data_IF_556020420961
#
_entry.id   IF_556020420961
#
_cell.length_a   1.000
_cell.length_b   1.000
_cell.length_c   1.000
_cell.angle_alpha   90.00
_cell.angle_beta   90.00
_cell.angle_gamma   90.00
#
_symmetry.space_group_name_H-M   'P 1'
#
loop_
_entity.id
_entity.type
_entity.pdbx_description
1 polymer ?
#
# COMPACT_ATOMS: atom_id res chain seq x y z
N UNK A 1 4.31 -29.37 3.62
CA UNK A 1 4.07 -27.79 2.31
C UNK A 1 2.43 -27.88 1.81
N UNK A 2 2.18 -26.78 1.77
CA UNK A 2 0.79 -26.64 1.24
C UNK A 2 1.04 -27.59 0.21
N UNK A 3 0.13 -28.29 -0.22
CA UNK A 3 0.00 -29.18 -1.64
C UNK A 3 -1.07 -28.60 -2.84
N UNK A 4 -1.89 -27.71 -2.22
CA UNK A 4 -3.08 -27.29 -3.24
C UNK A 4 -2.12 -25.97 -3.75
N UNK A 5 -2.09 -25.40 -4.72
CA UNK A 5 -1.88 -24.39 -5.87
C UNK A 5 -3.01 -23.31 -5.55
N UNK A 6 -1.91 -22.21 -4.91
CA UNK A 6 -3.10 -20.85 -4.71
C UNK A 6 -3.32 -20.20 -5.51
N UNK A 7 -5.05 -19.80 -5.59
CA UNK A 7 -5.43 -19.02 -6.51
C UNK A 7 -6.37 -17.94 -6.23
N UNK A 8 -6.02 -16.75 -5.43
CA UNK A 8 -6.04 -15.89 -5.31
C UNK A 8 -7.35 -15.11 -6.17
N UNK A 9 -8.97 -15.11 -5.19
CA UNK A 9 -9.77 -14.62 -5.71
C UNK A 9 -10.52 -13.30 -4.77
N UNK A 10 -9.67 -12.24 -4.97
CA UNK A 10 -10.42 -11.06 -4.90
C UNK A 10 -12.12 -10.91 -4.94
N UNK A 11 -12.61 -9.94 -3.88
CA UNK A 11 -13.80 -9.09 -4.25
C UNK A 11 -13.66 -8.44 -5.28
N UNK A 12 -15.01 -8.74 -6.20
CA UNK A 12 -15.16 -7.54 -7.59
C UNK A 12 -15.66 -6.71 -6.98
N UNK A 13 -14.70 -5.30 -6.68
CA UNK A 13 -15.13 -3.77 -6.54
C UNK A 13 -15.09 -2.95 -7.61
N UNK A 14 -15.26 -3.59 -8.91
CA UNK A 14 -15.02 -2.41 -10.43
C UNK A 14 -16.23 -1.62 -10.51
N UNK A 15 -17.20 -2.20 -9.68
CA UNK A 15 -18.75 -1.32 -9.90
C UNK A 15 -18.72 0.39 -8.97
N UNK A 16 -17.75 0.32 -7.93
CA UNK A 16 -17.60 0.98 -6.54
C UNK A 16 -16.66 1.97 -7.70
N UNK A 17 -17.73 2.99 -7.44
CA UNK A 17 -16.84 4.34 -7.98
C UNK A 17 -16.92 5.04 -6.80
N UNK A 18 -15.00 5.73 -6.36
CA UNK A 18 -14.82 6.06 -5.42
C UNK A 18 -15.33 8.09 -5.67
N UNK A 19 -15.87 8.28 -4.75
CA UNK A 19 -16.12 9.70 -4.29
C UNK A 19 -14.73 10.53 -4.15
N UNK A 20 -14.81 12.06 -5.09
CA UNK A 20 -13.91 13.04 -5.04
C UNK A 20 -12.82 12.88 -3.91
N UNK A 21 -13.78 13.13 -2.94
CA UNK A 21 -12.83 13.54 -1.65
C UNK A 21 -12.25 11.77 -0.99
N UNK A 22 -12.80 10.85 -0.87
CA UNK A 22 -12.07 9.83 -0.97
C UNK A 22 -10.52 9.45 -1.93
N UNK A 23 -10.96 9.82 -3.16
CA UNK A 23 -9.78 10.09 -4.06
C UNK A 23 -8.78 10.80 -3.55
N UNK A 24 -8.36 11.39 -2.89
CA UNK A 24 -8.14 12.51 -2.45
C UNK A 24 -7.16 11.83 -1.21
N UNK A 25 -7.83 10.69 -0.42
CA UNK A 25 -7.34 10.30 0.87
C UNK A 25 -6.48 9.25 0.32
N UNK A 26 -6.82 8.54 -0.98
CA UNK A 26 -5.71 7.61 -1.55
C UNK A 26 -4.76 7.76 -1.26
N UNK A 27 -4.27 8.78 -1.57
CA UNK A 27 -2.25 9.54 -2.08
C UNK A 27 -2.00 9.48 0.14
N UNK A 28 -3.24 10.06 0.84
CA UNK A 28 -2.08 10.47 2.28
C UNK A 28 -2.53 9.20 2.52
N UNK A 29 -3.04 7.67 2.52
CA UNK A 29 -3.37 6.18 2.96
C UNK A 29 -1.67 5.78 2.40
N UNK A 30 -1.71 6.14 1.58
CA UNK A 30 -0.62 4.74 0.27
C UNK A 30 1.11 5.62 1.15
N UNK A 31 1.02 7.47 1.04
CA UNK A 31 2.14 7.61 2.04
C UNK A 31 1.98 7.24 3.68
N UNK A 32 0.93 7.17 4.31
CA UNK A 32 1.20 6.73 5.68
C UNK A 32 1.66 5.14 5.73
N UNK A 33 0.75 4.18 5.17
CA UNK A 33 1.12 3.18 5.12
C UNK A 33 2.91 2.97 4.88
N UNK A 34 3.38 3.64 3.84
CA UNK A 34 5.04 3.28 3.45
C UNK A 34 6.21 3.62 4.94
N UNK A 35 5.43 5.30 5.16
CA UNK A 35 5.59 5.19 6.39
C UNK A 35 5.89 4.62 7.78
N UNK A 36 4.94 3.77 8.04
CA UNK A 36 4.37 2.26 8.68
C UNK A 36 5.53 1.39 8.67
N UNK A 37 5.28 1.22 7.15
CA UNK A 37 6.11 0.20 6.47
C UNK A 37 8.22 0.72 6.97
N UNK A 38 8.06 1.67 6.70
CA UNK A 38 9.54 2.77 6.61
C UNK A 38 10.06 2.20 7.97
N UNK A 39 9.67 2.64 9.17
CA UNK A 39 9.78 3.04 10.41
C UNK A 39 9.72 1.27 11.26
N UNK A 40 8.94 0.64 11.03
CA UNK A 40 8.85 -0.79 11.18
C UNK A 40 10.42 -1.73 10.53
N UNK A 41 10.49 -1.22 9.41
CA UNK A 41 11.72 -2.11 8.85
C UNK A 41 13.29 -1.31 9.32
N UNK A 42 13.19 0.07 10.05
CA UNK A 42 14.15 1.12 10.10
C UNK A 42 14.77 -0.07 11.67
N UNK A 43 13.40 0.07 12.35
CA UNK A 43 13.61 -0.37 14.37
C UNK A 43 14.28 -1.69 14.09
N UNK A 44 13.43 -2.68 13.14
CA UNK A 44 14.24 -3.87 12.84
C UNK A 44 15.75 -3.86 12.37
N UNK A 45 16.43 -2.74 12.25
CA UNK A 45 17.89 -2.92 11.54
C UNK A 45 18.03 -2.74 10.35
N UNK A 46 16.71 -2.16 9.18
CA UNK A 46 16.87 -2.18 7.85
C UNK A 46 17.68 -0.97 7.25
N UNK A 47 18.12 -0.81 6.16
CA UNK A 47 18.48 0.92 5.95
C UNK A 47 18.48 0.73 4.63
N UNK A 48 18.86 1.98 4.01
CA UNK A 48 18.84 2.17 2.60
C UNK A 48 19.81 1.44 2.03
N UNK A 49 19.71 0.91 0.49
CA UNK A 49 20.84 0.33 -0.07
C UNK A 49 20.10 0.31 -1.44
N UNK A 50 20.87 0.11 -2.61
CA UNK A 50 20.38 0.72 -3.89
C UNK A 50 19.43 -0.61 -4.56
N UNK A 51 20.03 -1.95 -4.14
CA UNK A 51 19.31 -3.11 -4.09
C UNK A 51 18.72 -3.60 -3.00
N UNK A 52 17.98 -4.61 -2.82
CA UNK A 52 17.61 -5.35 -1.80
C UNK A 52 18.69 -6.03 -1.10
N UNK A 53 18.90 -6.29 -0.25
CA UNK A 53 19.69 -7.67 0.40
C UNK A 53 19.73 -7.69 1.94
N UNK A 54 18.67 -8.53 1.86
CA UNK A 54 18.35 -9.25 3.74
C UNK A 54 19.46 -9.56 4.32
N UNK A 55 20.25 -9.89 3.88
CA UNK A 55 21.84 -10.55 4.85
C UNK A 55 22.29 -9.02 5.32
N UNK A 56 22.33 -7.66 4.61
CA UNK A 56 23.17 -6.38 5.20
C UNK A 56 21.76 -5.90 5.36
N UNK A 57 20.38 -6.54 5.81
CA UNK A 57 19.29 -5.73 5.58
C UNK A 57 19.00 -4.24 5.09
N UNK A 58 19.18 -4.01 3.45
CA UNK A 58 19.12 -3.33 2.63
C UNK A 58 17.89 -3.32 2.02
N UNK A 59 17.17 -2.04 1.90
CA UNK A 59 16.30 -2.25 1.07
C UNK A 59 16.49 -0.57 -0.19
N UNK A 60 16.09 -0.56 -1.51
CA UNK A 60 15.83 0.32 -2.04
C UNK A 60 14.74 1.82 -1.59
N UNK A 61 13.67 0.87 -1.13
CA UNK A 61 12.59 1.82 -0.68
C UNK A 61 12.42 2.21 0.58
N UNK A 62 13.41 2.59 1.21
CA UNK A 62 13.62 3.11 2.78
C UNK A 62 14.12 4.53 1.95
N UNK A 63 13.42 5.14 1.35
CA UNK A 63 13.58 6.40 1.38
C UNK A 63 12.25 7.17 1.58
N UNK A 64 12.02 8.62 1.72
CA UNK A 64 11.02 9.37 1.76
C UNK A 64 9.96 8.60 0.50
N UNK A 65 8.72 8.75 0.81
CA UNK A 65 7.31 8.42 -0.18
C UNK A 65 7.24 9.51 -1.60
N UNK A 66 7.57 10.57 -1.10
CA UNK A 66 8.12 11.18 -2.35
C UNK A 66 8.83 10.61 -3.32
N UNK A 67 9.63 10.73 -2.80
CA UNK A 67 11.19 10.06 -3.71
C UNK A 67 10.90 8.37 -4.41
N UNK A 68 10.08 7.66 -4.00
CA UNK A 68 9.69 6.39 -4.85
C UNK A 68 9.93 6.74 -6.16
N UNK A 69 10.30 6.07 -6.80
CA UNK A 69 9.88 5.63 -8.34
C UNK A 69 8.06 5.31 -8.22
N UNK A 70 7.72 6.69 -9.60
CA UNK A 70 6.51 6.66 -9.47
C UNK A 70 5.53 5.42 -9.72
N UNK A 71 6.28 4.11 -10.04
CA UNK A 71 5.51 2.78 -10.13
C UNK A 71 5.38 2.10 -8.69
N UNK A 72 6.49 2.32 -7.85
CA UNK A 72 5.82 2.02 -6.75
C UNK A 72 4.81 3.32 -5.87
N UNK A 73 4.89 3.70 -5.86
CA UNK A 73 3.65 4.89 -5.44
C UNK A 73 2.04 4.45 -6.05
N UNK A 74 2.49 4.56 -7.58
CA UNK A 74 1.51 3.95 -7.95
C UNK A 74 0.81 2.32 -7.48
N UNK A 75 1.47 1.50 -7.26
CA UNK A 75 1.66 0.31 -6.41
C UNK A 75 0.93 0.91 -5.10
N UNK A 76 1.19 1.59 -4.23
CA UNK A 76 0.62 2.13 -3.09
C UNK A 76 -0.69 2.28 -3.36
N UNK A 77 -1.28 3.57 -4.14
CA UNK A 77 -2.41 4.15 -4.47
C UNK A 77 -3.30 3.05 -4.87
N UNK A 78 -2.43 2.20 -5.66
CA UNK A 78 -3.73 1.25 -6.01
C UNK A 78 -4.53 0.35 -5.07
N UNK A 79 -3.50 -0.13 -4.16
CA UNK A 79 -3.86 -0.93 -2.69
C UNK A 79 -4.92 -0.10 -2.19
N UNK A 80 -4.04 1.31 -1.50
CA UNK A 80 -5.48 1.83 -0.96
C UNK A 80 -6.55 2.19 -1.80
N UNK A 81 -6.67 2.63 -2.58
CA UNK A 81 -7.39 2.33 -3.87
C UNK A 81 -9.16 1.28 -3.75
N UNK A 82 -8.31 -0.07 -3.55
CA UNK A 82 -9.01 -0.77 -3.72
C UNK A 82 -9.41 -1.36 -2.52
N UNK A 83 -8.81 -1.30 -0.84
CA UNK A 83 -9.39 -0.96 0.42
C UNK A 83 -10.43 -0.48 0.70
N UNK A 84 -10.31 0.95 0.10
CA UNK A 84 -11.60 1.90 -0.11
C UNK A 84 -12.80 1.70 -0.59
N UNK A 85 -12.47 1.00 -1.77
CA UNK A 85 -13.88 0.30 -2.54
C UNK A 85 -14.07 -0.98 -2.01
N UNK A 86 -13.67 -1.52 -1.47
CA UNK A 86 -13.47 -2.54 -0.61
C UNK A 86 -14.72 -2.27 0.71
N UNK A 87 -14.41 -1.19 1.29
CA UNK A 87 -15.27 -0.67 2.59
C UNK A 87 -16.34 -0.38 2.16
N UNK A 88 -16.80 0.64 0.91
CA UNK A 88 -17.56 0.79 0.33
C UNK A 88 -18.35 -0.35 0.14
N UNK A 89 -18.21 -1.38 -0.78
CA UNK A 89 -18.91 -2.58 -1.35
C UNK A 89 -19.41 -3.20 -0.33
N UNK A 90 -18.93 -3.19 1.05
CA UNK A 90 -19.23 -4.03 2.18
C UNK A 90 -19.94 -3.21 2.96
N UNK A 91 -20.64 -1.98 2.31
CA UNK A 91 -21.94 -1.02 3.13
C UNK A 91 -21.31 -0.07 3.90
N UNK A 92 -20.01 0.28 4.41
CA UNK A 92 -19.06 0.91 5.39
C UNK A 92 -19.43 2.55 4.69
N UNK A 93 -19.87 3.43 5.47
CA UNK A 93 -19.30 5.17 4.88
C UNK A 93 -18.48 5.36 5.58
N UNK A 94 -17.63 6.66 4.80
CA UNK A 94 -16.25 7.00 4.92
C UNK A 94 -16.36 8.65 4.71
N UNK A 95 -16.61 9.18 5.60
CA UNK A 95 -16.98 10.98 5.56
C UNK A 95 -16.02 11.92 6.21
N UNK A 96 -15.39 12.83 5.58
CA UNK A 96 -14.48 13.80 5.99
C UNK A 96 -15.49 14.74 6.91
N UNK A 97 -15.28 14.78 8.35
CA UNK A 97 -15.99 15.71 9.27
C UNK A 97 -15.58 17.20 9.13
#
# INVERSE_FOLDING_TARGET
MYTNEYRPAPMDTSEVVLPKALQELTEQMARNVHEVWAQTRIAQGWSYGPERDDAAKKHPCLIPYEELPEAEREYDRNTAVETIRLILKLGFTIERK
#
